data_IF_219593288908
#
_entry.id   IF_219593288908
#
_cell.length_a   1.000
_cell.length_b   1.000
_cell.length_c   1.000
_cell.angle_alpha   90.00
_cell.angle_beta   90.00
_cell.angle_gamma   90.00
#
_symmetry.space_group_name_H-M   'P 1'
#
loop_
_entity.id
_entity.type
_entity.pdbx_description
1 polymer ?
#
# COMPACT_ATOMS: atom_id res chain seq x y z
N UNK A 1 -23.02 20.21 5.51
CA UNK A 1 -23.14 18.63 6.00
C UNK A 1 -22.74 18.10 4.94
N UNK A 2 -21.39 16.90 5.44
CA UNK A 2 -21.39 16.11 4.14
C UNK A 2 -22.59 14.98 3.53
N UNK A 3 -22.79 14.92 2.54
CA UNK A 3 -23.79 14.05 1.69
C UNK A 3 -24.19 12.77 2.69
N UNK A 4 -25.36 12.41 3.14
CA UNK A 4 -25.70 11.57 3.60
C UNK A 4 -25.38 9.93 3.25
N UNK A 5 -25.76 9.88 2.49
CA UNK A 5 -24.63 8.49 1.24
C UNK A 5 -23.21 8.50 1.92
N UNK A 6 -22.27 9.17 1.67
CA UNK A 6 -20.98 9.28 2.37
C UNK A 6 -21.15 9.33 3.99
N UNK A 7 -21.94 9.26 4.44
CA UNK A 7 -21.87 9.28 5.82
C UNK A 7 -22.30 7.93 6.42
N UNK A 8 -23.20 7.31 5.69
CA UNK A 8 -23.57 5.71 5.85
C UNK A 8 -22.32 4.44 5.23
N UNK A 9 -20.96 5.46 4.38
CA UNK A 9 -19.99 4.46 4.02
C UNK A 9 -18.90 4.62 5.09
N UNK A 10 -19.21 5.63 5.84
CA UNK A 10 -17.92 6.00 6.91
C UNK A 10 -16.33 6.01 6.64
N UNK A 11 -16.53 6.87 5.20
CA UNK A 11 -15.48 7.15 4.14
C UNK A 11 -14.63 8.45 5.04
N UNK A 12 -13.21 9.21 4.68
CA UNK A 12 -12.92 10.14 4.85
C UNK A 12 -12.67 10.92 3.64
N UNK A 13 -13.12 12.06 3.88
CA UNK A 13 -12.26 13.31 3.02
C UNK A 13 -11.30 14.11 2.94
N UNK A 14 -10.35 13.77 2.17
CA UNK A 14 -8.92 14.64 1.83
C UNK A 14 -9.40 15.84 0.94
N UNK A 15 -9.42 16.70 0.98
CA UNK A 15 -9.42 17.78 0.19
C UNK A 15 -8.54 18.17 -0.87
N UNK A 16 -8.16 17.89 -2.22
CA UNK A 16 -7.51 18.02 -3.17
C UNK A 16 -7.82 19.04 -4.53
N UNK A 17 -6.85 19.63 -5.19
CA UNK A 17 -7.23 20.42 -6.44
C UNK A 17 -6.95 19.20 -7.40
N UNK A 18 -7.76 19.61 -8.41
CA UNK A 18 -7.47 18.96 -9.95
C UNK A 18 -6.66 19.04 -10.46
N UNK A 19 -6.05 18.08 -10.73
CA UNK A 19 -5.21 17.46 -11.39
C UNK A 19 -3.86 17.67 -10.22
N UNK A 20 -3.86 17.30 -8.87
CA UNK A 20 -3.03 17.39 -7.57
C UNK A 20 -2.38 15.69 -7.59
N UNK A 21 -1.32 15.78 -7.24
CA UNK A 21 -0.83 14.37 -7.29
C UNK A 21 -0.24 14.06 -5.79
N UNK A 22 -0.29 12.21 -5.74
CA UNK A 22 0.09 12.05 -4.16
C UNK A 22 0.90 11.30 -4.35
N UNK A 23 0.98 10.53 -2.92
CA UNK A 23 1.53 9.40 -2.76
C UNK A 23 1.42 9.02 -1.26
N UNK A 24 1.66 7.68 -1.32
CA UNK A 24 1.11 7.48 0.66
C UNK A 24 2.32 7.05 0.86
N UNK A 25 2.59 7.43 2.51
CA UNK A 25 3.67 6.57 2.88
C UNK A 25 3.60 5.86 4.45
N UNK A 26 3.69 4.66 4.36
CA UNK A 26 3.52 3.63 5.27
C UNK A 26 5.01 4.29 6.66
N UNK A 27 4.13 3.49 7.54
CA UNK A 27 5.29 3.23 8.81
C UNK A 27 4.34 2.51 9.60
N UNK A 28 5.60 1.93 10.17
CA UNK A 28 5.32 0.87 11.41
C UNK A 28 6.20 -0.55 11.32
N UNK A 29 6.57 -0.98 12.59
CA UNK A 29 7.21 -2.15 12.57
C UNK A 29 6.97 -3.73 12.63
N UNK A 30 5.77 -3.91 12.77
CA UNK A 30 4.51 -5.08 12.30
C UNK A 30 4.44 -5.47 11.38
N UNK A 31 4.67 -5.93 10.65
CA UNK A 31 4.50 -6.79 9.56
C UNK A 31 2.97 -6.83 9.12
N UNK A 32 2.89 -6.08 8.02
CA UNK A 32 1.27 -5.85 7.23
C UNK A 32 1.81 -6.11 5.68
N UNK A 33 0.73 -6.53 5.37
CA UNK A 33 0.10 -7.01 3.79
C UNK A 33 -0.79 -5.78 3.47
N UNK A 34 -0.65 -4.71 3.13
CA UNK A 34 -0.97 -3.34 2.17
C UNK A 34 -1.74 -3.24 0.87
N UNK A 35 -3.01 -3.38 0.64
CA UNK A 35 -3.54 -3.12 -0.19
C UNK A 35 -4.86 -2.19 -0.75
N UNK A 36 -4.14 -1.59 -2.28
CA UNK A 36 -4.60 -0.02 -2.38
C UNK A 36 -5.00 -0.14 -3.73
N UNK A 37 -6.53 0.56 -4.21
CA UNK A 37 -7.17 0.60 -5.24
C UNK A 37 -7.68 2.29 -5.53
N UNK A 38 -7.69 2.59 -6.82
CA UNK A 38 -8.52 3.43 -6.87
C UNK A 38 -9.28 3.25 -7.81
N UNK A 39 -10.90 3.82 -7.58
CA UNK A 39 -11.72 2.66 -8.26
C UNK A 39 -12.03 1.71 -8.66
N UNK A 40 -11.84 1.48 -7.10
CA UNK A 40 -11.38 -0.34 -7.30
C UNK A 40 -11.09 -1.18 -8.42
N UNK A 41 -10.22 -0.13 -8.48
CA UNK A 41 -9.33 -0.94 -9.56
C UNK A 41 -7.89 -1.22 -8.74
N UNK A 42 -7.29 -2.21 -7.93
CA UNK A 42 -6.12 -2.51 -7.35
C UNK A 42 -5.39 -1.83 -8.06
N UNK A 43 -4.12 -0.99 -7.24
CA UNK A 43 -3.16 -0.64 -7.60
C UNK A 43 -1.74 -1.16 -7.94
N UNK A 44 -1.77 -2.72 -7.23
CA UNK A 44 -0.09 -3.50 -7.86
C UNK A 44 -0.43 -4.70 -8.80
N UNK A 45 -1.90 -5.13 -8.97
CA UNK A 45 -2.65 -5.93 -9.73
C UNK A 45 -2.97 -5.27 -11.19
N UNK A 46 -3.33 -4.27 -11.00
CA UNK A 46 -4.31 -3.69 -11.81
C UNK A 46 -6.08 -4.29 -12.34
N UNK A 47 -6.09 -4.98 -11.01
CA UNK A 47 -7.10 -6.38 -11.24
C UNK A 47 -8.53 -5.27 -10.43
N UNK A 48 -10.12 -5.78 -11.02
CA UNK A 48 -10.86 -5.37 -10.18
C UNK A 48 -10.67 -5.45 -8.35
N UNK A 49 -11.15 -5.17 -7.60
CA UNK A 49 -10.97 -5.19 -5.73
C UNK A 49 -11.62 -5.91 -5.51
N UNK A 50 -11.07 -7.21 -4.43
CA UNK A 50 -11.06 -7.56 -3.58
C UNK A 50 -10.87 -8.10 -2.48
N UNK A 51 -11.67 -7.74 -1.19
CA UNK A 51 -11.12 -7.79 0.24
C UNK A 51 -10.22 -9.08 0.69
N UNK A 52 -10.25 -10.04 -0.32
CA UNK A 52 -9.23 -10.90 -0.18
C UNK A 52 -7.79 -10.47 -0.53
N UNK A 53 -6.88 -11.00 -0.30
CA UNK A 53 -5.25 -10.85 -0.82
C UNK A 53 -5.38 -12.47 -1.71
N UNK A 54 -4.15 -11.67 -2.95
CA UNK A 54 -4.16 -13.09 -3.78
C UNK A 54 -1.98 -12.80 -4.12
N UNK A 55 -1.23 -13.62 -4.01
CA UNK A 55 0.08 -13.97 -4.19
C UNK A 55 0.41 -13.93 -5.87
N UNK A 56 -0.77 -14.84 -6.49
CA UNK A 56 0.06 -14.84 -8.08
C UNK A 56 -1.51 -14.36 -8.88
N UNK A 57 -1.49 -13.14 -9.48
CA UNK A 57 -0.05 -12.39 -9.51
C UNK A 57 -0.05 -11.57 -7.68
N UNK A 58 0.51 -10.92 -7.28
CA UNK A 58 0.29 -10.31 -6.06
C UNK A 58 -0.23 -9.23 -6.47
N UNK A 59 -0.83 -8.78 -5.32
CA UNK A 59 -2.06 -7.72 -5.39
C UNK A 59 -1.67 -6.78 -3.79
N UNK A 60 -0.55 -7.10 -3.41
CA UNK A 60 -0.18 -5.85 -2.00
C UNK A 60 1.17 -5.70 -1.91
N UNK A 61 1.53 -4.21 -0.89
CA UNK A 61 2.58 -3.90 -0.68
C UNK A 61 3.07 -4.87 0.51
N UNK A 62 4.12 -4.98 1.09
CA UNK A 62 5.17 -5.17 2.45
C UNK A 62 4.72 -4.67 3.23
N UNK A 63 4.47 -3.98 4.59
CA UNK A 63 5.80 -3.04 5.25
C UNK A 63 6.20 -3.98 6.43
N UNK A 64 7.57 -3.45 6.63
CA UNK A 64 8.10 -2.21 6.52
C UNK A 64 8.53 -2.02 4.88
N UNK A 65 8.88 -3.22 4.24
CA UNK A 65 9.91 -3.36 3.15
C UNK A 65 9.44 -2.31 2.02
N UNK A 66 8.71 -2.05 1.99
CA UNK A 66 7.56 -1.16 1.13
C UNK A 66 7.27 -0.09 2.40
N UNK A 67 7.91 1.02 2.14
CA UNK A 67 7.26 1.87 2.60
C UNK A 67 6.63 3.02 1.74
N UNK A 68 6.31 3.23 0.61
CA UNK A 68 5.36 4.10 -0.55
C UNK A 68 4.83 3.23 -1.23
N UNK A 69 3.85 3.90 -1.68
CA UNK A 69 3.37 3.87 -2.68
C UNK A 69 2.51 5.53 -3.70
N UNK A 70 2.92 5.02 -4.70
CA UNK A 70 2.72 6.29 -5.63
C UNK A 70 2.02 6.64 -6.60
N UNK A 71 1.67 5.17 -6.96
CA UNK A 71 0.98 5.27 -8.31
C UNK A 71 0.03 3.56 -8.23
N UNK A 72 -0.05 3.24 -9.83
CA UNK A 72 -1.06 2.21 -10.45
C UNK A 72 0.35 1.77 -11.05
N UNK A 73 1.07 0.19 -10.86
CA UNK A 73 1.96 -0.75 -11.33
C UNK A 73 1.30 -0.81 -12.84
N UNK A 74 2.09 -0.25 -14.15
CA UNK A 74 1.69 -0.33 -15.37
C UNK A 74 1.93 -1.04 -16.39
N UNK A 75 3.42 -1.22 -15.81
CA UNK A 75 4.64 -2.10 -16.70
C UNK A 75 5.97 -2.52 -15.36
N UNK A 76 6.77 -3.46 -15.84
CA UNK A 76 8.15 -3.42 -15.10
C UNK A 76 8.85 -1.64 -14.99
N UNK A 77 9.26 -1.52 -14.04
CA UNK A 77 9.39 -0.09 -14.02
C UNK A 77 8.92 1.07 -14.78
N UNK A 78 7.41 0.50 -14.75
CA UNK A 78 6.96 2.03 -14.83
C UNK A 78 5.35 2.03 -14.34
N UNK A 79 5.57 3.42 -13.62
CA UNK A 79 4.72 3.76 -12.59
C UNK A 79 3.46 4.67 -12.91
N UNK A 80 2.26 4.90 -12.90
CA UNK A 80 1.46 6.22 -13.35
C UNK A 80 1.14 6.12 -11.49
N UNK A 81 1.17 7.92 -11.38
CA UNK A 81 1.31 8.46 -10.24
C UNK A 81 -0.47 8.66 -9.89
N UNK A 82 -0.94 8.88 -9.16
CA UNK A 82 -2.32 8.76 -8.67
C UNK A 82 -2.38 10.02 -8.82
N UNK A 83 -3.44 10.83 -9.20
CA UNK A 83 -3.66 11.86 -9.99
C UNK A 83 -4.90 12.37 -9.59
N UNK A 84 -5.84 13.40 -8.82
CA UNK A 84 -7.18 13.78 -8.85
C UNK A 84 -7.85 14.14 -9.98
N UNK A 85 -8.51 13.34 -10.73
CA UNK A 85 -9.26 13.47 -11.71
C UNK A 85 -11.09 13.40 -11.54
N UNK A 86 -11.58 14.47 -12.85
CA UNK A 86 -13.07 14.35 -12.47
C UNK A 86 -13.45 12.96 -13.07
N UNK A 87 -14.47 12.78 -12.34
CA UNK A 87 -15.33 11.11 -12.75
C UNK A 87 -16.14 11.82 -13.50
N UNK A 88 -16.65 10.94 -14.51
CA UNK A 88 -17.35 10.95 -15.93
C UNK A 88 -16.68 11.46 -17.18
N UNK A 89 -15.19 11.57 -17.10
CA UNK A 89 -14.52 12.52 -18.10
C UNK A 89 -14.10 11.13 -18.67
N UNK A 90 -13.67 10.21 -18.35
CA UNK A 90 -13.03 8.96 -18.82
C UNK A 90 -11.17 8.72 -18.32
N UNK A 91 -10.91 9.75 -17.59
CA UNK A 91 -9.62 9.83 -17.13
C UNK A 91 -9.11 8.91 -15.82
N UNK A 92 -9.88 8.27 -15.09
CA UNK A 92 -9.75 7.80 -14.35
C UNK A 92 -9.50 6.10 -14.45
N UNK A 93 -8.98 5.11 -13.98
CA UNK A 93 -8.51 3.73 -14.29
C UNK A 93 -9.74 3.04 -14.20
N UNK A 94 -11.11 3.56 -13.07
CA UNK A 94 -12.06 3.17 -13.11
C UNK A 94 -12.89 2.64 -14.13
N UNK A 95 -12.76 4.33 -14.98
CA UNK A 95 -13.61 4.40 -16.32
C UNK A 95 -12.59 3.69 -17.56
N UNK A 96 -11.25 3.80 -17.16
CA UNK A 96 -10.68 2.97 -18.17
C UNK A 96 -10.58 1.28 -18.88
N UNK A 97 -10.33 0.79 -17.27
CA UNK A 97 -10.97 -0.61 -17.53
C UNK A 97 -12.13 -1.51 -17.55
N UNK A 98 -13.28 -0.54 -16.59
CA UNK A 98 -14.55 -1.10 -16.66
C UNK A 98 -15.67 -0.41 -17.30
N UNK A 99 -14.98 1.40 -18.22
CA UNK A 99 -16.26 1.63 -18.71
C UNK A 99 -17.15 2.51 -18.06
N UNK A 100 -16.63 2.25 -16.95
CA UNK A 100 -18.15 3.48 -15.50
C UNK A 100 -17.13 4.04 -14.56
N UNK A 101 -18.06 4.81 -14.28
CA UNK A 101 -17.58 5.88 -13.06
C UNK A 101 -18.49 5.42 -11.93
N UNK A 102 -18.50 4.75 -11.04
CA UNK A 102 -19.10 4.45 -10.23
C UNK A 102 -18.92 4.72 -8.58
N UNK A 103 -17.51 4.35 -8.45
CA UNK A 103 -16.45 4.22 -7.36
C UNK A 103 -15.55 5.50 -6.96
N UNK A 104 -15.07 5.85 -7.78
CA UNK A 104 -13.91 6.95 -7.19
C UNK A 104 -12.94 6.75 -6.09
N UNK A 105 -12.04 7.64 -5.85
CA UNK A 105 -11.75 7.85 -4.73
C UNK A 105 -10.28 6.55 -4.19
N UNK A 106 -9.85 6.61 -3.32
CA UNK A 106 -9.11 5.38 -2.72
C UNK A 106 -9.66 4.47 -1.76
N UNK A 107 -9.28 3.34 -2.00
CA UNK A 107 -9.84 2.04 -1.10
C UNK A 107 -8.35 1.31 -0.65
N UNK A 108 -8.09 1.82 0.74
CA UNK A 108 -7.05 0.91 1.61
C UNK A 108 -7.51 -0.34 2.75
N UNK A 109 -7.12 -1.14 2.25
CA UNK A 109 -7.28 -2.10 3.39
C UNK A 109 -5.87 -2.90 4.04
N UNK A 110 -5.26 -2.87 5.23
CA UNK A 110 -4.40 -3.65 5.94
C UNK A 110 -4.93 -4.76 6.26
N UNK A 111 -4.04 -6.29 6.32
CA UNK A 111 -4.09 -7.28 6.77
C UNK A 111 -2.38 -7.08 7.88
N UNK A 112 -2.67 -6.79 8.89
CA UNK A 112 -1.57 -7.62 9.84
C UNK A 112 -1.67 -8.98 9.79
N UNK A 113 -0.13 -9.59 9.69
CA UNK A 113 0.42 -11.00 10.23
C UNK A 113 -0.26 -11.35 11.14
N UNK A 114 -0.48 -12.33 11.05
CA UNK A 114 -1.27 -13.22 11.75
C UNK A 114 0.28 -13.60 12.83
N UNK A 115 -0.52 -13.22 14.34
CA UNK A 115 0.26 -13.05 15.51
C UNK A 115 1.07 -14.39 15.44
N UNK A 116 0.76 -15.60 15.68
CA UNK A 116 1.50 -16.83 15.72
C UNK A 116 2.34 -16.97 14.60
N UNK A 117 2.18 -16.78 13.53
CA UNK A 117 3.42 -16.65 12.39
C UNK A 117 4.47 -15.49 12.55
N UNK A 118 4.02 -14.56 13.36
CA UNK A 118 5.12 -13.36 13.61
C UNK A 118 6.08 -13.97 14.57
N UNK A 119 5.50 -14.66 15.71
CA UNK A 119 6.36 -15.13 16.81
C UNK A 119 6.93 -16.41 16.58
N UNK A 120 6.42 -16.97 15.63
CA UNK A 120 7.85 -18.04 14.66
C UNK A 120 8.82 -17.70 13.84
N UNK A 121 8.56 -16.86 13.12
CA UNK A 121 9.37 -16.28 12.13
C UNK A 121 10.24 -15.48 12.75
N UNK A 122 10.08 -14.36 13.16
CA UNK A 122 11.12 -13.20 13.92
C UNK A 122 11.00 -12.77 15.31
N UNK A 123 10.34 -13.97 16.37
CA UNK A 123 10.53 -13.35 18.01
C UNK A 123 11.45 -14.85 18.16
N UNK A 124 11.21 -16.00 17.39
CA UNK A 124 11.79 -17.11 17.48
C UNK A 124 13.56 -16.79 17.25
N UNK A 125 13.42 -16.35 16.38
CA UNK A 125 14.67 -15.84 15.54
C UNK A 125 15.86 -14.67 16.73
N UNK A 126 14.46 -14.29 16.79
CA UNK A 126 15.52 -13.43 18.19
C UNK A 126 16.25 -14.00 19.77
N UNK A 127 15.30 -15.35 19.59
CA UNK A 127 16.00 -15.79 20.77
C UNK A 127 17.08 -16.85 20.21
N UNK A 128 17.30 -17.01 18.69
CA UNK A 128 18.14 -18.10 18.42
C UNK A 128 19.45 -17.52 17.95
N UNK A 129 18.88 -15.84 17.52
CA UNK A 129 20.38 -15.32 17.34
C UNK A 129 20.81 -14.21 18.49
N UNK A 130 19.89 -14.39 19.80
CA UNK A 130 20.60 -13.90 21.25
C UNK A 130 21.08 -15.28 21.20
N UNK A 131 20.69 -16.62 21.83
CA UNK A 131 22.06 -17.28 22.11
C UNK A 131 23.44 -17.72 21.20
N UNK A 132 23.27 -17.14 20.19
CA UNK A 132 24.41 -16.73 19.21
C UNK A 132 25.71 -15.95 19.62
N UNK A 133 24.96 -14.79 20.41
CA UNK A 133 25.19 -13.36 20.45
C UNK A 133 26.26 -13.34 21.77
N UNK A 134 26.59 -14.05 22.39
CA UNK A 134 27.40 -14.47 23.40
C UNK A 134 28.76 -14.02 22.94
N UNK A 135 29.06 -13.94 21.74
CA UNK A 135 30.60 -13.33 20.70
C UNK A 135 30.03 -11.96 20.22
N UNK A 136 30.95 -11.08 21.29
CA UNK A 136 31.14 -10.05 20.90
C UNK A 136 30.19 -8.86 19.64
N UNK A 137 30.13 -7.83 20.84
CA UNK A 137 29.01 -6.67 19.81
C UNK A 137 29.68 -6.05 18.71
N UNK A 138 28.75 -6.52 17.62
CA UNK A 138 28.71 -5.02 16.95
C UNK A 138 27.58 -4.57 16.51
N UNK A 139 27.32 -3.23 16.72
CA UNK A 139 26.32 -1.81 16.80
C UNK A 139 25.20 -2.23 16.37
N UNK A 140 24.18 -2.16 16.91
CA UNK A 140 22.58 -1.74 16.43
C UNK A 140 23.01 -0.81 16.15
N UNK A 141 23.01 -0.13 14.59
CA UNK A 141 22.30 0.87 14.15
C UNK A 141 20.76 1.12 14.32
N UNK A 142 20.16 2.11 14.97
CA UNK A 142 18.87 2.20 15.00
C UNK A 142 18.92 2.83 13.54
N UNK A 143 17.73 2.03 13.08
CA UNK A 143 17.44 3.09 11.72
C UNK A 143 16.74 3.99 11.63
N UNK A 144 17.44 5.41 11.62
CA UNK A 144 17.16 6.69 11.61
C UNK A 144 17.10 6.47 9.68
N UNK A 145 15.70 5.84 9.19
CA UNK A 145 15.25 6.09 8.05
C UNK A 145 15.33 7.37 7.52
N UNK A 146 16.22 8.63 7.18
CA UNK A 146 15.91 9.16 6.55
C UNK A 146 15.04 8.76 5.29
N UNK A 147 14.15 9.80 5.06
CA UNK A 147 12.83 9.75 3.76
C UNK A 147 13.94 9.13 2.38
N UNK A 148 14.28 8.18 2.05
CA UNK A 148 15.07 8.00 0.66
C UNK A 148 14.26 8.14 -0.14
N UNK A 149 15.01 9.43 -1.42
CA UNK A 149 14.85 9.58 -2.52
C UNK A 149 13.87 9.19 -3.29
N UNK A 150 13.08 10.11 -3.36
CA UNK A 150 11.73 9.54 -4.64
C UNK A 150 12.40 8.74 -5.94
N UNK A 151 12.19 7.54 -5.93
CA UNK A 151 12.32 6.86 -6.74
C UNK A 151 11.29 5.73 -6.87
N UNK A 152 11.12 5.31 -8.08
CA UNK A 152 10.02 3.76 -8.08
C UNK A 152 10.01 3.15 -7.04
N UNK A 153 8.35 2.55 -6.82
CA UNK A 153 8.17 1.94 -5.68
C UNK A 153 8.62 1.13 -5.78
N UNK A 154 9.95 0.02 -5.18
CA UNK A 154 10.09 -1.28 -5.51
C UNK A 154 8.87 -2.56 -6.06
N UNK A 155 8.85 -3.25 -6.80
CA UNK A 155 8.01 -3.91 -7.33
C UNK A 155 7.58 -5.47 -6.00
N UNK A 156 6.56 -5.60 -5.88
CA UNK A 156 6.36 -6.78 -4.90
C UNK A 156 6.41 -7.63 -6.30
N UNK A 157 7.49 -8.85 -6.18
CA UNK A 157 8.25 -10.29 -6.77
C UNK A 157 7.08 -10.84 -6.80
#
# INVERSE_FOLDING_TARGET
SLPDSWQEHGDVFIPMYQSEALWINFSGDYPCAVKIAAGKIDAVSGKTWSNDLSDDPQDYAVIPEQPWLDGFNVSEDFIRQFVAMPLGEGFTAEEQITGKAEHGGLQIIVYPMKHDVYVEHFERTVEEDMDYLDMQMFSRSVCESAAPGMGLSPQAA
#
